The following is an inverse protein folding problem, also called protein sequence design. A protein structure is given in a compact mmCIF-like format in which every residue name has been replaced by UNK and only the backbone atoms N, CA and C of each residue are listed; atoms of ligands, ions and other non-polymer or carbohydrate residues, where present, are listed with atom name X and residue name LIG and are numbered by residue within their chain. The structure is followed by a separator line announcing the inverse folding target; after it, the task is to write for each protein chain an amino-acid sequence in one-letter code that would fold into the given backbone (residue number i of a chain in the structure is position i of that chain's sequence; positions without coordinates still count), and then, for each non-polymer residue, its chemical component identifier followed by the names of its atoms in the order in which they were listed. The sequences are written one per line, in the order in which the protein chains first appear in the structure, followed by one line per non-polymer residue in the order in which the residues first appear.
data_IF_182883543991
#
_entry.id   IF_182883543991
#
_cell.length_a   1.000
_cell.length_b   1.000
_cell.length_c   1.000
_cell.angle_alpha   90.00
_cell.angle_beta   90.00
_cell.angle_gamma   90.00
#
_symmetry.space_group_name_H-M   'P 1'
#
loop_
_entity.id
_entity.type
_entity.pdbx_description
1 polymer ?
#
# COMPACT_ATOMS: atom_id res chain seq x y z
N UNK A 1 30.15 -3.13 -29.34
CA UNK A 1 28.66 -3.32 -29.46
C UNK A 1 28.34 -3.64 -28.56
N UNK A 2 28.05 -2.43 -27.62
CA UNK A 2 27.29 -2.30 -26.01
C UNK A 2 25.47 -2.05 -26.44
N UNK A 3 24.77 -3.21 -26.09
CA UNK A 3 23.86 -3.67 -26.33
C UNK A 3 23.06 -2.82 -25.52
N UNK A 4 21.79 -2.13 -25.44
CA UNK A 4 21.37 -1.44 -24.88
C UNK A 4 20.26 -1.97 -23.37
N UNK A 5 20.92 -1.82 -22.29
CA UNK A 5 20.29 -2.46 -21.30
C UNK A 5 19.15 -2.35 -21.85
N UNK A 6 18.11 -3.20 -21.69
CA UNK A 6 16.57 -3.42 -21.65
C UNK A 6 16.32 -2.61 -20.14
N UNK A 7 15.29 -1.57 -20.69
CA UNK A 7 14.69 -1.21 -19.02
C UNK A 7 14.12 -2.47 -18.25
N UNK A 8 14.81 -2.57 -17.29
CA UNK A 8 14.55 -3.81 -16.37
C UNK A 8 13.01 -3.60 -15.53
N UNK A 9 11.70 -3.44 -16.20
CA UNK A 9 10.47 -3.06 -15.34
C UNK A 9 10.47 -4.33 -14.54
N UNK A 10 10.57 -4.11 -13.53
CA UNK A 10 10.65 -5.34 -12.32
C UNK A 10 9.12 -5.68 -12.34
N UNK A 11 9.03 -7.02 -12.64
CA UNK A 11 7.64 -7.88 -13.15
C UNK A 11 6.68 -7.96 -11.90
N UNK A 12 7.72 -8.16 -11.17
CA UNK A 12 7.11 -8.12 -9.66
C UNK A 12 6.51 -6.79 -8.65
N UNK A 13 7.05 -5.57 -9.37
CA UNK A 13 6.47 -4.44 -8.81
C UNK A 13 5.09 -4.24 -9.98
N UNK A 14 5.12 -4.44 -10.78
CA UNK A 14 3.87 -4.36 -12.18
C UNK A 14 2.88 -5.35 -11.13
N UNK A 15 2.55 -6.57 -11.59
CA UNK A 15 1.92 -7.32 -11.13
C UNK A 15 1.62 -7.12 -9.27
N UNK A 16 2.42 -6.55 -8.45
CA UNK A 16 1.71 -5.96 -7.25
C UNK A 16 1.55 -4.65 -7.41
N UNK A 17 1.62 -3.56 -8.10
CA UNK A 17 0.60 -2.84 -8.46
C UNK A 17 -0.61 -2.85 -9.14
N UNK A 18 -0.93 -3.95 -9.72
CA UNK A 18 -2.14 -4.52 -10.58
C UNK A 18 -2.87 -5.27 -8.73
N UNK A 19 -1.97 -6.15 -8.60
CA UNK A 19 -2.68 -7.10 -7.54
C UNK A 19 -3.57 -5.66 -6.24
N UNK A 20 -3.21 -5.18 -6.12
CA UNK A 20 -3.46 -3.58 -5.19
C UNK A 20 -4.47 -2.55 -5.63
N UNK A 21 -4.65 -2.83 -7.03
CA UNK A 21 -6.01 -1.84 -7.55
C UNK A 21 -6.87 -3.13 -7.56
N UNK A 22 -6.61 -4.48 -8.27
CA UNK A 22 -7.77 -5.50 -8.22
C UNK A 22 -8.57 -5.70 -6.80
N UNK A 23 -7.52 -5.71 -5.58
CA UNK A 23 -8.19 -5.95 -4.50
C UNK A 23 -8.96 -4.65 -3.88
N UNK A 24 -8.38 -3.31 -4.36
CA UNK A 24 -9.19 -1.80 -4.13
C UNK A 24 -10.58 -2.32 -5.13
N UNK A 25 -10.66 -2.35 -6.08
CA UNK A 25 -11.65 -2.54 -7.32
C UNK A 25 -12.94 -3.69 -6.01
N UNK A 26 -12.24 -4.96 -6.27
CA UNK A 26 -13.21 -5.63 -5.08
C UNK A 26 -13.81 -5.40 -4.10
N UNK A 27 -13.52 -4.48 -3.20
CA UNK A 27 -13.57 -3.67 -1.58
C UNK A 27 -14.75 -2.65 -2.14
N UNK A 28 -15.07 -2.08 -3.31
CA UNK A 28 -15.54 -1.03 -3.43
C UNK A 28 -17.15 -2.18 -4.19
N UNK A 29 -17.13 -2.81 -4.76
CA UNK A 29 -18.20 -3.78 -5.43
C UNK A 29 -19.01 -4.47 -4.37
N UNK A 30 -18.62 -4.54 -3.21
CA UNK A 30 -19.09 -5.51 -1.87
C UNK A 30 -19.94 -4.01 -1.42
N UNK A 31 -19.75 -3.04 -1.09
CA UNK A 31 -20.55 -2.18 -1.02
C UNK A 31 -22.03 -1.47 -1.73
N UNK A 32 -22.39 -2.09 -2.89
CA UNK A 32 -22.73 -1.30 -3.50
C UNK A 32 -24.06 -2.67 -4.17
N UNK A 33 -23.65 -3.97 -3.98
CA UNK A 33 -24.12 -5.22 -4.53
C UNK A 33 -25.08 -5.72 -3.87
N UNK A 34 -26.89 -5.57 -3.70
CA UNK A 34 -27.72 -6.65 -3.10
C UNK A 34 -27.85 -7.91 -4.32
N UNK A 35 -27.69 -8.44 -5.52
CA UNK A 35 -27.83 -9.23 -6.22
C UNK A 35 -26.41 -10.43 -6.60
N UNK A 36 -26.21 -11.39 -6.22
CA UNK A 36 -25.63 -12.77 -6.00
C UNK A 36 -25.52 -13.04 -7.07
N UNK A 37 -26.61 -12.73 -8.19
CA UNK A 37 -25.81 -13.58 -9.68
C UNK A 37 -25.46 -12.99 -11.12
N UNK A 38 -25.39 -11.96 -10.71
CA UNK A 38 -24.51 -10.94 -11.64
C UNK A 38 -23.02 -10.90 -11.74
N UNK A 39 -22.73 -11.05 -9.69
CA UNK A 39 -21.27 -11.22 -9.48
C UNK A 39 -19.88 -12.12 -9.91
N UNK A 40 -20.45 -13.49 -10.70
CA UNK A 40 -19.74 -14.77 -10.78
C UNK A 40 -19.22 -14.61 -12.40
N UNK A 41 -20.03 -13.85 -12.69
CA UNK A 41 -19.05 -13.32 -14.59
C UNK A 41 -18.05 -12.62 -14.03
N UNK A 42 -17.90 -11.72 -13.52
CA UNK A 42 -17.10 -10.60 -13.72
C UNK A 42 -15.83 -10.38 -12.55
N UNK A 43 -15.96 -11.52 -11.70
CA UNK A 43 -15.25 -11.76 -10.42
C UNK A 43 -13.69 -11.78 -10.68
N UNK A 44 -12.91 -10.73 -10.36
CA UNK A 44 -11.65 -10.96 -10.78
C UNK A 44 -10.87 -12.12 -10.67
N UNK A 45 -10.13 -12.35 -12.11
CA UNK A 45 -9.62 -13.74 -12.44
C UNK A 45 -8.31 -13.49 -11.50
N UNK A 46 -8.14 -14.09 -10.72
CA UNK A 46 -6.62 -14.14 -9.46
C UNK A 46 -5.93 -15.01 -10.25
N UNK A 47 -5.96 -15.65 -11.48
CA UNK A 47 -5.25 -16.84 -12.48
C UNK A 47 -4.59 -15.66 -12.58
N UNK A 48 -4.06 -14.57 -12.76
CA UNK A 48 -2.96 -13.24 -13.66
C UNK A 48 -2.12 -13.18 -12.56
N UNK A 49 -2.46 -13.57 -11.19
CA UNK A 49 -1.23 -12.75 -9.96
C UNK A 49 -0.82 -14.29 -9.71
N UNK A 50 -1.04 -15.44 -10.17
CA UNK A 50 -0.32 -16.63 -9.85
C UNK A 50 1.14 -17.01 -9.41
N UNK A 51 2.00 -15.73 -10.62
CA UNK A 51 3.41 -15.24 -10.80
C UNK A 51 3.70 -14.30 -9.78
N UNK A 52 2.69 -13.88 -8.51
CA UNK A 52 3.42 -12.47 -7.26
C UNK A 52 4.00 -13.45 -6.59
N UNK A 53 5.14 -13.04 -6.10
CA UNK A 53 5.80 -13.34 -4.80
C UNK A 53 5.58 -12.06 -3.39
N UNK A 54 5.76 -12.55 -2.50
CA UNK A 54 6.36 -11.47 -1.30
C UNK A 54 7.10 -10.48 -1.48
N UNK A 55 8.19 -10.83 -2.27
CA UNK A 55 9.59 -10.07 -2.70
C UNK A 55 10.36 -8.90 -1.59
N UNK A 56 9.61 -9.18 -0.13
CA UNK A 56 10.58 -8.69 1.11
C UNK A 56 11.82 -9.14 0.75
N UNK A 57 12.52 -8.70 1.32
CA UNK A 57 14.11 -8.91 1.61
C UNK A 57 13.76 -9.55 2.79
N UNK A 58 13.95 -10.65 3.18
CA UNK A 58 14.18 -11.78 4.51
C UNK A 58 14.96 -10.73 5.52
N UNK A 59 14.95 -10.33 6.68
CA UNK A 59 16.29 -10.29 7.76
C UNK A 59 17.20 -10.93 7.79
N UNK A 60 16.48 -12.30 7.65
CA UNK A 60 17.46 -13.82 8.37
C UNK A 60 18.43 -13.99 6.77
N UNK A 61 18.19 -13.98 5.66
CA UNK A 61 18.69 -14.73 4.56
C UNK A 61 19.31 -13.85 3.76
N UNK A 62 18.57 -12.07 3.75
CA UNK A 62 18.74 -11.20 2.78
C UNK A 62 18.45 -10.95 1.74
N UNK A 63 17.97 -12.36 1.40
CA UNK A 63 17.31 -13.14 -0.02
C UNK A 63 15.58 -12.36 -0.18
N UNK A 64 15.12 -12.16 -1.14
CA UNK A 64 13.80 -11.58 -1.32
C UNK A 64 12.62 -12.88 -0.89
N UNK A 65 11.96 -12.88 -0.12
CA UNK A 65 10.64 -13.32 0.14
C UNK A 65 10.31 -14.14 -1.39
N UNK A 66 10.11 -15.38 -1.01
CA UNK A 66 9.19 -16.09 -2.03
C UNK A 66 8.07 -16.93 -1.97
N UNK A 67 7.68 -16.72 -0.94
CA UNK A 67 5.83 -16.64 -0.09
C UNK A 67 5.05 -16.13 -1.48
N UNK A 68 3.70 -16.96 -1.51
CA UNK A 68 2.41 -17.05 -2.15
C UNK A 68 1.57 -16.23 -1.40
N UNK A 69 1.81 -16.60 -0.37
CA UNK A 69 0.19 -16.36 0.73
C UNK A 69 0.46 -15.16 1.03
N UNK A 70 0.02 -14.26 -0.02
CA UNK A 70 -0.37 -13.01 -0.32
C UNK A 70 -1.62 -12.44 0.25
N UNK A 71 -1.08 -11.45 1.04
CA UNK A 71 -2.56 -10.47 1.75
C UNK A 71 -2.92 -9.41 0.70
N UNK A 72 -3.95 -8.55 0.93
CA UNK A 72 -4.56 -7.39 0.01
C UNK A 72 -3.29 -6.46 0.11
N UNK A 73 -2.09 -6.30 0.77
CA UNK A 73 -0.97 -5.58 0.46
C UNK A 73 0.22 -6.38 -0.25
N UNK A 74 -0.31 -7.22 -0.82
CA UNK A 74 0.40 -7.90 -1.81
C UNK A 74 1.83 -8.12 -0.91
N UNK A 75 1.80 -8.49 -0.01
CA UNK A 75 3.24 -9.08 1.22
C UNK A 75 2.56 -10.57 2.13
N UNK A 76 2.88 -11.11 2.42
CA UNK A 76 2.79 -12.59 3.25
C UNK A 76 2.83 -12.13 4.97
N UNK A 77 2.30 -13.04 5.65
CA UNK A 77 1.74 -12.77 7.40
C UNK A 77 3.34 -11.90 8.00
N UNK A 78 4.52 -12.05 7.30
CA UNK A 78 5.46 -12.05 8.20
C UNK A 78 6.39 -10.47 7.10
N UNK A 79 5.79 -10.33 6.65
CA UNK A 79 6.10 -9.08 5.49
C UNK A 79 5.28 -7.99 5.87
N UNK A 80 4.64 -8.32 6.79
CA UNK A 80 3.43 -6.79 6.59
C UNK A 80 1.93 -7.18 6.09
N UNK A 81 1.87 -8.33 5.26
CA UNK A 81 0.67 -8.60 5.02
C UNK A 81 -0.57 -8.52 5.62
N UNK A 82 -0.90 -8.88 7.03
CA UNK A 82 -2.01 -8.48 7.50
C UNK A 82 -1.85 -7.41 8.21
N UNK A 83 -0.65 -6.50 8.02
CA UNK A 83 -0.84 -4.83 8.85
C UNK A 83 -1.02 -4.16 7.72
N UNK A 84 -2.26 -3.60 8.69
CA UNK A 84 -3.38 -2.42 8.01
C UNK A 84 -2.46 -0.89 8.17
N UNK A 85 -1.22 -0.84 8.68
CA UNK A 85 -0.17 -0.09 9.06
C UNK A 85 -1.12 0.81 10.61
N UNK A 86 -0.06 1.95 10.66
CA UNK A 86 -1.26 2.96 11.83
C UNK A 86 -2.30 4.07 10.99
N UNK A 87 -3.21 3.61 12.29
CA UNK A 87 -3.95 4.25 11.61
C UNK A 87 -4.75 5.69 12.42
N UNK A 88 -3.87 5.96 13.30
CA UNK A 88 -4.01 7.39 14.43
C UNK A 88 -2.56 8.33 13.71
N UNK A 89 -2.98 9.37 14.06
CA UNK A 89 -2.11 10.61 13.23
C UNK A 89 -0.78 10.24 14.23
N UNK A 90 -0.57 10.25 15.63
CA UNK A 90 0.27 9.88 16.42
C UNK A 90 1.02 8.37 15.74
N UNK A 91 0.47 7.36 15.47
CA UNK A 91 0.93 6.41 14.95
C UNK A 91 1.55 6.54 13.83
N UNK A 92 1.20 7.61 12.51
CA UNK A 92 1.88 7.56 11.55
C UNK A 92 3.23 8.37 11.55
N UNK A 93 3.23 9.32 12.69
CA UNK A 93 4.51 10.23 13.21
C UNK A 93 5.33 9.01 13.71
N UNK A 94 5.17 8.31 14.57
CA UNK A 94 6.13 7.74 15.35
C UNK A 94 6.04 6.66 14.12
N UNK A 95 6.24 6.45 13.10
CA UNK A 95 6.36 5.51 12.02
C UNK A 95 7.49 6.29 10.86
N UNK A 96 7.02 7.47 10.60
CA UNK A 96 7.98 8.68 10.36
C UNK A 96 9.18 8.48 11.08
N UNK A 97 8.87 8.59 12.03
CA UNK A 97 10.58 9.00 12.86
C UNK A 97 11.44 7.77 12.62
N UNK A 98 10.78 6.48 12.20
CA UNK A 98 11.40 5.28 12.68
C UNK A 98 11.90 4.59 11.32
N UNK A 99 11.21 5.23 10.06
CA UNK A 99 11.58 5.00 8.22
C UNK A 99 12.77 5.94 8.08
N UNK A 100 13.64 6.76 8.88
CA UNK A 100 14.86 7.84 8.46
C UNK A 100 15.90 7.41 8.98
N UNK A 101 16.92 6.41 7.61
CA UNK A 101 18.27 6.94 8.23
C UNK A 101 18.72 5.92 6.59
N UNK A 102 17.78 5.68 5.47
CA UNK A 102 18.75 5.49 4.27
C UNK A 102 18.08 6.08 3.16
N UNK A 103 18.54 6.87 2.86
CA UNK A 103 18.76 8.17 1.45
C UNK A 103 17.37 9.20 1.63
N UNK A 104 17.81 10.17 1.99
CA UNK A 104 17.42 11.26 1.55
C UNK A 104 17.47 11.47 -0.10
N UNK A 105 15.80 11.08 -0.42
CA UNK A 105 16.17 12.12 -2.03
C UNK A 105 15.23 13.53 -1.67
N UNK A 106 16.14 14.29 -2.28
CA UNK A 106 16.08 15.91 -2.65
C UNK A 106 14.21 16.14 -3.38
N UNK A 107 13.78 17.52 -2.99
CA UNK A 107 12.71 18.13 -3.63
C UNK A 107 11.45 18.04 -2.82
N UNK A 108 10.67 19.28 -2.56
CA UNK A 108 11.15 20.75 -2.74
C UNK A 108 10.04 21.37 -1.49
N UNK A 109 10.80 22.76 -1.28
CA UNK A 109 10.32 23.64 -0.13
C UNK A 109 9.41 24.31 -0.83
N UNK A 110 7.72 24.02 -0.70
CA UNK A 110 7.35 25.21 -0.44
C UNK A 110 5.61 24.46 0.19
N UNK A 111 4.78 24.68 0.96
CA UNK A 111 3.61 24.31 1.65
C UNK A 111 3.64 24.51 3.52
N UNK A 112 3.46 26.12 3.78
CA UNK A 112 3.12 26.12 4.45
C UNK A 112 1.65 25.71 5.21
N UNK A 113 1.21 24.75 6.22
CA UNK A 113 -0.04 25.23 6.60
C UNK A 113 -0.28 26.23 7.59
N UNK A 114 -0.91 27.48 7.00
CA UNK A 114 -1.81 28.42 7.46
C UNK A 114 -2.68 27.89 8.06
N UNK A 115 -2.44 27.27 9.68
CA UNK A 115 -3.28 26.96 10.86
C UNK A 115 -3.61 28.50 12.19
N UNK A 116 -4.56 29.50 11.32
CA UNK A 116 -4.95 30.23 12.23
C UNK A 116 -5.45 30.06 13.24
N UNK A 117 -5.51 29.80 14.70
CA UNK A 117 -6.46 29.48 15.38
C UNK A 117 -7.82 30.42 15.79
N UNK A 118 -9.18 29.88 15.31
CA UNK A 118 -10.44 30.47 15.10
C UNK A 118 -10.43 30.56 16.95
N UNK A 119 -10.40 31.65 17.17
CA UNK A 119 -10.71 32.27 18.82
C UNK A 119 -12.16 32.09 18.73
N UNK A 120 -12.84 31.83 19.79
CA UNK A 120 -14.32 32.64 20.37
C UNK A 120 -15.70 31.46 19.74
N UNK A 121 -15.65 30.79 21.26
CA UNK A 121 -17.00 30.44 21.48
C UNK A 121 -17.50 30.53 23.07
N UNK A 122 -17.83 31.66 24.01
CA UNK A 122 -17.70 31.43 25.16
C UNK A 122 -18.88 31.16 25.24
N UNK A 123 -19.30 30.25 25.86
CA UNK A 123 -20.63 29.13 26.83
C UNK A 123 -20.80 30.67 27.80
N UNK A 124 -22.28 31.42 27.34
CA UNK A 124 -22.64 31.47 28.75
C UNK A 124 -22.87 30.09 29.71
N UNK A 125 -22.54 30.48 31.24
CA UNK A 125 -23.27 29.79 32.06
C UNK A 125 -24.98 29.77 32.37
N UNK A 126 -25.53 28.83 32.75
CA UNK A 126 -26.67 28.52 33.01
C UNK A 126 -27.13 28.90 34.61
#
# INVERSE_FOLDING_TARGET
MTTPRKSVVDEQAELRRRWKQAVREMHQEDDDSCDINLTNATRTDWQQFSGLMCGATSKRTGQPCRRKDLFASGRCKFHGGMSTGPRSVAGKERSARNGGSTRQGQVGANGQPSNEPHEGLTNPKV
#
